data_IF_488701822392
#
_entry.id   IF_488701822392
#
_cell.length_a   1.000
_cell.length_b   1.000
_cell.length_c   1.000
_cell.angle_alpha   90.00
_cell.angle_beta   90.00
_cell.angle_gamma   90.00
#
_symmetry.space_group_name_H-M   'P 1'
#
loop_
_entity.id
_entity.type
_entity.pdbx_description
1 polymer ?
#
# COMPACT_ATOMS: atom_id res chain seq x y z
N UNK A 1 -5.48 -2.30 -22.11
CA UNK A 1 -5.42 -2.49 -21.03
C UNK A 1 -4.35 -2.13 -19.64
N UNK A 2 -4.62 -1.65 -18.59
CA UNK A 2 -3.47 -1.15 -17.56
C UNK A 2 -2.78 -2.40 -17.59
N UNK A 3 -1.43 -2.29 -16.54
CA UNK A 3 -0.90 -3.38 -16.20
C UNK A 3 -1.10 -2.81 -14.36
N UNK A 4 -1.74 -4.66 -14.10
CA UNK A 4 -1.84 -4.11 -12.53
C UNK A 4 0.10 -4.77 -11.74
N UNK A 5 0.12 -4.28 -10.81
CA UNK A 5 1.35 -4.42 -10.19
C UNK A 5 1.03 -4.39 -8.34
N UNK A 6 1.43 -5.14 -8.07
CA UNK A 6 1.23 -5.02 -6.31
C UNK A 6 2.29 -5.12 -5.80
N UNK A 7 2.20 -4.03 -4.97
CA UNK A 7 3.58 -3.67 -3.93
C UNK A 7 4.11 -4.98 -2.93
N UNK A 8 4.98 -4.91 -2.14
CA UNK A 8 5.18 -5.84 -1.22
C UNK A 8 4.14 -5.41 -0.06
N UNK A 9 4.01 -4.00 0.69
CA UNK A 9 2.94 -3.76 1.62
C UNK A 9 1.22 -3.96 1.31
N UNK A 10 1.36 -4.36 -0.03
CA UNK A 10 -0.24 -5.05 -0.53
C UNK A 10 -0.24 -5.86 -0.14
N UNK A 11 0.75 -6.41 -0.93
CA UNK A 11 0.98 -8.53 -0.40
C UNK A 11 0.60 -8.89 0.96
N UNK A 12 1.05 -8.11 1.99
CA UNK A 12 1.35 -8.19 3.55
C UNK A 12 0.21 -7.52 4.09
N UNK A 13 -0.59 -6.69 4.08
CA UNK A 13 -1.61 -6.55 4.15
C UNK A 13 -2.92 -7.76 3.42
N UNK A 14 -2.50 -8.41 2.47
CA UNK A 14 -3.62 -9.05 2.03
C UNK A 14 -3.23 -10.45 3.31
N UNK A 15 -2.20 -10.91 3.56
CA UNK A 15 -1.75 -11.91 4.49
C UNK A 15 -2.33 -11.45 6.26
N UNK A 16 -2.14 -10.14 6.23
CA UNK A 16 -2.37 -9.62 7.60
C UNK A 16 -3.96 -9.36 7.65
N UNK A 17 -4.78 -9.53 6.47
CA UNK A 17 -6.43 -9.97 6.50
C UNK A 17 -6.64 -11.35 6.43
N UNK A 18 -5.96 -11.98 6.18
CA UNK A 18 -6.27 -13.38 5.58
C UNK A 18 -6.31 -14.10 7.59
N UNK A 19 -4.74 -13.81 7.57
CA UNK A 19 -4.44 -14.28 9.09
C UNK A 19 -5.36 -13.97 10.24
N UNK A 20 -5.99 -12.35 10.15
CA UNK A 20 -7.24 -12.39 10.90
C UNK A 20 -8.08 -12.96 10.71
N UNK A 21 -8.77 -13.23 9.64
CA UNK A 21 -9.77 -13.72 9.75
C UNK A 21 -10.15 -14.98 9.74
N UNK A 22 -8.93 -15.59 9.07
CA UNK A 22 -8.59 -17.33 9.37
C UNK A 22 -9.03 -17.64 10.59
N UNK A 23 -8.54 -16.75 12.06
CA UNK A 23 -8.56 -17.08 13.37
C UNK A 23 -10.02 -18.08 13.43
N UNK A 24 -10.94 -17.01 12.75
CA UNK A 24 -12.39 -17.25 13.30
C UNK A 24 -13.20 -18.16 12.40
N UNK A 25 -12.84 -17.94 10.81
CA UNK A 25 -13.47 -18.67 9.79
C UNK A 25 -12.45 -18.09 8.70
N UNK A 26 -11.84 -19.84 8.22
CA UNK A 26 -11.09 -20.06 7.13
C UNK A 26 -11.67 -19.83 5.84
N UNK A 27 -12.50 -20.19 5.43
CA UNK A 27 -13.48 -19.88 4.13
C UNK A 27 -13.86 -18.21 3.72
N UNK A 28 -14.27 -18.17 5.34
CA UNK A 28 -14.33 -16.21 4.63
C UNK A 28 -13.47 -15.65 4.12
N UNK A 29 -11.97 -15.69 5.31
CA UNK A 29 -11.18 -15.58 4.41
C UNK A 29 -10.75 -15.75 3.41
N UNK A 30 -10.43 -16.91 2.43
CA UNK A 30 -10.04 -17.39 1.41
C UNK A 30 -11.15 -16.08 0.48
N UNK A 31 -12.15 -15.93 0.71
CA UNK A 31 -13.59 -15.91 -0.28
C UNK A 31 -12.99 -14.10 0.18
N UNK A 32 -12.63 -13.60 0.96
CA UNK A 32 -12.48 -11.86 1.34
C UNK A 32 -11.26 -11.92 0.19
N UNK A 33 -9.90 -12.24 0.28
CA UNK A 33 -8.76 -12.13 -0.17
C UNK A 33 -9.54 -12.22 -1.99
N UNK A 34 -9.66 -13.37 -2.66
CA UNK A 34 -10.38 -13.34 -3.69
C UNK A 34 -11.25 -12.57 -3.49
N UNK A 35 -12.15 -11.80 -3.46
CA UNK A 35 -13.18 -10.81 -3.77
C UNK A 35 -11.66 -9.65 -3.94
N UNK A 36 -11.08 -9.50 -3.27
CA UNK A 36 -10.60 -8.26 -3.15
C UNK A 36 -9.64 -8.36 -4.18
N UNK A 37 -8.88 -9.74 -4.72
CA UNK A 37 -7.80 -9.14 -5.83
C UNK A 37 -8.63 -9.67 -7.23
N UNK A 38 -10.44 -9.99 -6.87
CA UNK A 38 -10.99 -10.07 -8.43
C UNK A 38 -11.45 -8.48 -8.59
N UNK A 39 -11.43 -7.89 -7.35
CA UNK A 39 -12.18 -6.76 -7.99
C UNK A 39 -11.25 -5.89 -7.82
N UNK A 40 -9.97 -5.72 -7.97
CA UNK A 40 -9.04 -5.24 -8.57
C UNK A 40 -8.28 -5.10 -10.04
N UNK A 41 -8.75 -6.41 -10.39
CA UNK A 41 -8.24 -6.48 -11.65
C UNK A 41 -9.60 -6.07 -12.90
N UNK A 42 -11.05 -5.25 -11.74
CA UNK A 42 -11.39 -4.40 -13.17
C UNK A 42 -10.17 -2.79 -13.54
N UNK A 43 -9.43 -2.81 -13.06
CA UNK A 43 -8.84 -1.78 -13.19
C UNK A 43 -7.59 -2.03 -14.02
N UNK A 44 -8.03 -2.86 -14.53
CA UNK A 44 -6.58 -3.01 -16.10
C UNK A 44 -7.77 -2.18 -17.59
N UNK A 45 -9.00 -2.31 -17.09
CA UNK A 45 -9.91 -2.04 -18.31
C UNK A 45 -10.59 -0.70 -17.65
N UNK A 46 -10.77 -0.04 -16.28
CA UNK A 46 -11.17 0.86 -16.07
C UNK A 46 -9.88 1.62 -14.65
N UNK A 47 -8.98 1.53 -15.11
CA UNK A 47 -8.21 2.51 -14.11
C UNK A 47 -8.18 3.65 -13.15
N UNK A 48 -9.54 4.63 -14.19
CA UNK A 48 -9.89 5.54 -13.25
C UNK A 48 -11.11 5.47 -12.51
N UNK A 49 -11.96 3.96 -12.65
CA UNK A 49 -12.70 3.65 -11.67
C UNK A 49 -12.67 4.04 -9.84
N UNK A 50 -11.49 4.05 -9.37
CA UNK A 50 -11.35 4.60 -7.96
C UNK A 50 -11.94 6.05 -7.66
N UNK A 51 -12.32 6.49 -6.91
CA UNK A 51 -12.17 8.12 -6.72
C UNK A 51 -10.84 9.00 -6.47
N UNK A 52 -10.57 9.69 -6.65
CA UNK A 52 -9.03 10.40 -6.45
C UNK A 52 -8.97 10.95 -5.10
N UNK A 53 -8.26 10.20 -4.29
CA UNK A 53 -7.84 10.51 -2.97
C UNK A 53 -6.77 11.73 -2.57
N UNK A 54 -5.99 11.72 -3.90
CA UNK A 54 -5.10 12.57 -4.07
C UNK A 54 -3.76 12.75 -5.49
N UNK A 55 -3.40 13.71 -5.52
CA UNK A 55 -2.55 13.55 -7.07
C UNK A 55 -0.89 13.87 -6.71
N UNK A 56 -0.15 13.18 -6.85
CA UNK A 56 1.39 13.08 -6.73
C UNK A 56 2.25 13.41 -8.13
N UNK A 57 3.41 13.96 -7.77
CA UNK A 57 3.64 13.73 -9.14
C UNK A 57 3.98 12.06 -10.10
N UNK A 58 4.29 11.49 -9.55
CA UNK A 58 4.20 9.68 -10.43
C UNK A 58 2.51 9.87 -10.78
N UNK A 59 1.73 10.10 -10.51
CA UNK A 59 0.31 9.65 -10.61
C UNK A 59 -0.58 10.22 -9.65
N UNK A 60 -2.12 9.69 -10.30
CA UNK A 60 -3.01 9.59 -9.24
C UNK A 60 -3.25 8.76 -7.95
N UNK A 61 -3.39 8.89 -6.76
CA UNK A 61 -3.34 7.99 -6.12
C UNK A 61 -4.94 8.31 -5.67
N UNK A 62 -5.64 6.50 -6.15
CA UNK A 62 -7.12 6.33 -6.14
C UNK A 62 -7.30 5.23 -5.28
N UNK A 63 -8.72 5.32 -4.90
CA UNK A 63 -9.20 4.25 -4.11
C UNK A 63 -10.70 3.48 -4.35
N UNK A 64 -10.56 2.47 -4.51
CA UNK A 64 -11.90 1.51 -4.88
C UNK A 64 -11.72 0.95 -4.04
N UNK A 65 -13.47 0.57 -3.68
CA UNK A 65 -14.07 0.20 -2.63
C UNK A 65 -14.58 -1.33 -3.12
N UNK A 66 -14.11 -2.33 -2.38
CA UNK A 66 -15.10 -3.58 -2.12
C UNK A 66 -15.45 -4.21 -0.35
N UNK A 67 -16.62 -3.80 -0.83
CA UNK A 67 -17.64 -4.51 0.55
C UNK A 67 -16.68 -3.22 1.89
N UNK A 68 -16.52 -3.92 2.74
CA UNK A 68 -15.58 -3.08 4.24
C UNK A 68 -14.25 -2.38 4.21
N UNK A 69 -13.53 -3.00 2.95
CA UNK A 69 -12.07 -2.74 2.55
C UNK A 69 -11.81 -1.76 1.17
N UNK A 70 -10.91 -1.06 1.66
CA UNK A 70 -10.51 -0.01 0.32
C UNK A 70 -9.08 -0.39 0.51
N UNK A 71 -9.02 -0.66 -1.48
CA UNK A 71 -7.68 -1.04 -2.16
C UNK A 71 -7.22 0.58 -3.05
N UNK A 72 -6.58 0.97 -2.29
CA UNK A 72 -5.68 2.17 -2.91
C UNK A 72 -5.29 1.33 -3.91
N UNK A 73 -4.76 2.73 -4.76
CA UNK A 73 -3.72 2.56 -5.64
C UNK A 73 -3.15 4.03 -6.41
N UNK A 74 -2.05 3.43 -6.92
CA UNK A 74 -1.04 4.40 -8.03
C UNK A 74 -1.71 4.09 -9.36
N UNK A 75 -2.43 5.16 -9.79
CA UNK A 75 -2.42 5.38 -11.75
C UNK A 75 -1.58 6.49 -12.07
N UNK A 76 -0.34 5.47 -12.35
CA UNK A 76 0.55 5.95 -13.88
C UNK A 76 -0.04 6.39 -14.82
N UNK A 77 -0.30 7.28 -15.58
CA UNK A 77 -1.31 7.32 -16.65
C UNK A 77 -0.77 7.53 -17.97
N UNK A 78 0.48 8.12 -17.57
CA UNK A 78 1.53 8.17 -19.10
C UNK A 78 2.35 6.63 -19.58
N UNK A 79 2.23 5.84 -18.29
CA UNK A 79 2.52 4.17 -18.53
C UNK A 79 1.54 3.58 -18.94
N UNK A 80 0.54 3.93 -18.21
CA UNK A 80 -0.98 2.89 -18.03
C UNK A 80 -0.37 1.50 -17.14
N UNK A 81 0.21 2.24 -16.09
CA UNK A 81 -0.13 1.30 -14.70
C UNK A 81 0.15 1.63 -13.32
N UNK A 82 -1.44 0.41 -13.47
CA UNK A 82 -1.34 0.65 -11.72
C UNK A 82 -1.40 -0.21 -11.10
N UNK A 83 -0.29 0.78 -9.69
CA UNK A 83 0.34 0.18 -8.27
C UNK A 83 -0.65 -0.27 -7.37
N UNK A 84 -1.42 -1.09 -6.99
CA UNK A 84 -2.30 -1.66 -5.47
C UNK A 84 -1.19 -1.23 -4.90
N UNK A 85 -0.56 -0.19 -3.93
CA UNK A 85 -0.44 0.52 -2.62
C UNK A 85 -0.46 -0.52 -1.49
N UNK A 86 -2.26 -0.52 -1.59
CA UNK A 86 -2.34 -1.44 -0.34
C UNK A 86 -4.30 -1.34 -0.12
N UNK A 87 -3.88 -2.50 0.69
CA UNK A 87 -5.96 -2.78 0.81
C UNK A 87 -6.00 -2.94 2.80
N UNK A 88 -6.72 -1.65 3.03
CA UNK A 88 -7.22 -2.08 4.40
C UNK A 88 -8.68 -1.68 4.45
N UNK A 89 -9.17 -2.11 6.26
CA UNK A 89 -10.61 -2.50 6.87
C UNK A 89 -11.04 -0.82 7.10
N UNK A 90 -11.91 -0.57 6.48
CA UNK A 90 -12.86 0.77 6.33
C UNK A 90 -13.07 1.49 7.73
N UNK A 91 -12.96 0.65 9.05
CA UNK A 91 -13.04 1.20 10.44
C UNK A 91 -11.22 1.63 10.79
N UNK A 92 -10.47 1.25 10.23
CA UNK A 92 -9.11 1.64 10.47
C UNK A 92 -9.02 3.28 10.44
N UNK A 93 -8.95 4.14 11.38
CA UNK A 93 -8.66 5.53 11.40
C UNK A 93 -7.45 5.71 10.73
N UNK A 94 -7.71 6.55 9.60
CA UNK A 94 -6.40 7.11 8.37
C UNK A 94 -6.09 5.89 7.52
N UNK A 95 -5.82 6.66 6.38
CA UNK A 95 -4.93 5.94 5.09
C UNK A 95 -4.04 6.51 5.98
N UNK A 96 -3.27 4.76 5.47
CA UNK A 96 -2.19 4.38 6.74
C UNK A 96 -1.27 5.39 6.69
N UNK A 97 -0.27 5.69 8.10
CA UNK A 97 0.83 6.91 7.99
C UNK A 97 2.19 6.24 6.77
N UNK A 98 1.74 4.78 5.77
CA UNK A 98 2.74 4.54 5.14
C UNK A 98 2.55 5.28 3.95
N UNK A 99 1.29 5.33 3.33
CA UNK A 99 0.77 5.99 2.29
C UNK A 99 1.41 7.65 2.04
N UNK A 100 1.74 8.09 3.52
CA UNK A 100 2.75 9.36 3.34
C UNK A 100 3.97 9.07 3.12
N UNK A 101 4.27 7.69 2.52
CA UNK A 101 5.69 7.42 2.49
C UNK A 101 5.44 6.76 0.76
N UNK A 102 5.81 6.90 -0.51
CA UNK A 102 5.51 6.02 -1.24
C UNK A 102 6.43 4.81 -1.33
N UNK A 103 6.15 3.40 -0.94
CA UNK A 103 6.34 2.19 -1.27
C UNK A 103 7.70 2.24 -2.40
N UNK A 104 9.17 1.54 -1.77
CA UNK A 104 9.76 2.05 -2.91
C UNK A 104 9.69 1.06 -3.94
N UNK A 105 8.91 -0.11 -4.19
CA UNK A 105 8.94 -0.93 -5.15
C UNK A 105 8.03 -0.11 -5.85
N UNK A 106 7.16 0.67 -5.64
CA UNK A 106 5.70 1.01 -6.65
C UNK A 106 6.30 1.73 -7.41
N UNK A 107 7.93 2.44 -7.22
CA UNK A 107 8.48 3.03 -8.44
C UNK A 107 9.25 2.44 -9.38
N UNK A 108 9.62 1.20 -8.92
CA UNK A 108 10.74 0.43 -9.67
C UNK A 108 10.33 -0.37 -10.99
N UNK A 109 9.98 0.86 -12.06
CA UNK A 109 9.50 1.08 -13.45
C UNK A 109 10.53 0.72 -14.06
N UNK A 110 12.16 1.29 -13.70
CA UNK A 110 13.15 0.92 -14.38
C UNK A 110 13.76 -0.39 -14.77
N UNK A 111 13.75 -0.53 -15.84
CA UNK A 111 14.66 -2.17 -15.90
C UNK A 111 15.96 -1.80 -16.12
N UNK A 112 16.70 -2.45 -15.09
CA UNK A 112 17.98 -1.86 -14.88
C UNK A 112 18.86 -3.27 -13.76
N UNK A 113 19.72 -3.84 -14.15
CA UNK A 113 19.65 -4.75 -12.70
C UNK A 113 20.52 -3.48 -12.03
N UNK A 114 20.65 -3.53 -11.22
CA UNK A 114 21.64 -2.84 -10.01
C UNK A 114 21.76 -3.83 -8.89
N UNK A 115 23.11 -4.73 -8.78
CA UNK A 115 23.97 -5.61 -7.91
C UNK A 115 23.17 -4.89 -6.87
N UNK A 116 23.28 -5.93 -5.37
CA UNK A 116 23.40 -5.93 -4.17
C UNK A 116 24.83 -5.31 -3.70
N UNK A 117 24.88 -4.22 -3.47
CA UNK A 117 25.49 -3.49 -2.14
C UNK A 117 24.46 -2.34 -1.78
N UNK A 118 24.39 -2.45 -0.70
CA UNK A 118 23.29 -1.60 0.01
C UNK A 118 22.87 -1.34 1.21
N UNK A 119 23.44 -2.19 2.03
CA UNK A 119 23.61 -2.70 3.43
C UNK A 119 24.43 -1.45 3.99
N UNK A 120 23.91 -0.06 4.14
CA UNK A 120 24.32 1.13 4.69
C UNK A 120 23.33 2.05 5.49
N UNK A 121 22.85 2.98 6.43
CA UNK A 121 21.68 3.89 7.04
C UNK A 121 20.35 3.40 7.40
N UNK A 122 20.71 2.94 8.64
CA UNK A 122 19.73 3.67 9.84
C UNK A 122 20.28 3.22 10.99
N UNK A 123 21.67 3.53 11.06
CA UNK A 123 22.08 3.80 12.50
C UNK A 123 22.16 5.14 12.76
N UNK A 124 21.19 6.35 13.28
CA UNK A 124 21.95 7.03 14.71
C UNK A 124 20.48 7.26 15.18
N UNK A 125 19.99 7.12 15.87
CA UNK A 125 20.15 7.71 17.35
C UNK A 125 19.81 9.18 17.54
N UNK A 126 18.17 9.39 18.03
CA UNK A 126 18.59 10.37 18.64
C UNK A 126 17.45 10.56 19.94
N UNK A 127 18.39 10.14 20.97
CA UNK A 127 17.52 10.23 21.99
C UNK A 127 18.58 11.43 22.98
N UNK A 128 18.24 12.49 22.92
CA UNK A 128 18.51 14.05 23.22
C UNK A 128 18.05 15.05 24.26
N UNK A 129 17.97 14.27 25.21
CA UNK A 129 18.29 14.94 26.69
C UNK A 129 16.70 16.27 26.99
N UNK A 130 15.63 15.85 27.79
CA UNK A 130 14.95 16.35 28.51
C UNK A 130 15.89 16.76 30.00
N UNK A 131 16.41 18.24 30.07
CA UNK A 131 16.70 18.38 31.77
C UNK A 131 15.84 18.84 31.72
N UNK A 132 14.96 18.20 33.55
CA UNK A 132 14.70 19.00 34.40
C UNK A 132 16.01 19.44 35.25
N UNK A 133 15.67 20.60 35.70
CA UNK A 133 16.05 21.30 37.01
C UNK A 133 15.18 21.00 38.18
N UNK A 134 15.33 21.16 39.45
CA UNK A 134 15.24 21.56 40.60
C UNK A 134 15.90 21.64 41.40
N UNK A 135 16.09 22.53 42.12
CA UNK A 135 17.08 22.71 43.59
C UNK A 135 15.95 23.32 44.75
N UNK A 136 16.66 23.74 45.93
CA UNK A 136 18.30 23.78 46.17
C UNK A 136 18.27 22.48 47.13
#
# INVERSE_FOLDING_TARGET
MATIRWTSEAETWLHDIYDYIAIDNLHAAITVIEGIYNKAQVLRQFPEIGYIHRVESEGEIRILLYGHYRIAYLLCKEKNVVDILGVFHGALPSVPIYMRHFPPDSLDSKGGKENANGKERFSHSNEGGLKHQEGP
#
